data_IF_816395591076
#
_entry.id   IF_816395591076
#
_cell.length_a   1.000
_cell.length_b   1.000
_cell.length_c   1.000
_cell.angle_alpha   90.00
_cell.angle_beta   90.00
_cell.angle_gamma   90.00
#
_symmetry.space_group_name_H-M   'P 1'
#
loop_
_entity.id
_entity.type
_entity.pdbx_description
1 polymer ?
#
# COMPACT_ATOMS: atom_id res chain seq x y z
N UNK A 1 68.01 18.94 3.46
CA UNK A 1 66.53 18.90 3.26
C UNK A 1 65.61 19.55 3.58
N UNK A 2 64.90 20.29 2.43
CA UNK A 2 64.01 21.29 2.74
C UNK A 2 62.65 20.40 2.84
N UNK A 3 62.23 20.74 3.96
CA UNK A 3 60.66 20.02 3.63
C UNK A 3 60.05 20.32 2.86
N UNK A 4 59.26 19.70 1.76
CA UNK A 4 57.99 20.46 0.76
C UNK A 4 56.88 20.51 1.70
N UNK A 5 56.65 21.65 0.80
CA UNK A 5 55.61 22.40 1.48
C UNK A 5 54.05 21.49 1.26
N UNK A 6 53.22 21.39 2.03
CA UNK A 6 52.20 20.57 1.68
C UNK A 6 50.80 21.18 0.84
N UNK A 7 50.47 21.10 -0.14
CA UNK A 7 49.57 21.69 -0.67
C UNK A 7 48.04 22.37 0.85
N UNK A 8 48.27 23.57 0.63
CA UNK A 8 46.87 23.79 1.48
C UNK A 8 45.62 23.39 0.98
N UNK A 9 45.19 22.77 1.58
CA UNK A 9 43.59 22.07 1.95
C UNK A 9 43.43 20.23 1.83
N UNK A 10 44.64 19.51 2.12
CA UNK A 10 44.51 18.38 2.32
C UNK A 10 44.75 17.87 3.41
N UNK A 11 43.83 18.41 4.40
CA UNK A 11 43.68 18.35 5.91
C UNK A 11 45.12 18.03 6.88
N UNK A 12 45.01 17.81 7.80
CA UNK A 12 46.17 17.65 8.60
C UNK A 12 46.02 16.28 9.96
N UNK A 13 47.12 15.78 10.24
CA UNK A 13 47.14 14.81 11.58
C UNK A 13 47.91 15.57 12.31
N UNK A 14 47.13 16.13 13.55
CA UNK A 14 47.88 16.73 14.67
C UNK A 14 47.84 15.59 16.07
N UNK A 15 49.41 15.87 16.48
CA UNK A 15 49.78 15.59 17.82
C UNK A 15 48.86 15.99 19.03
N UNK A 16 48.15 15.47 19.48
CA UNK A 16 47.88 16.25 21.19
C UNK A 16 48.12 15.62 22.36
N UNK A 17 47.94 15.96 23.18
CA UNK A 17 48.33 15.51 24.98
C UNK A 17 47.43 14.59 25.00
N UNK A 18 46.11 14.33 24.43
CA UNK A 18 45.27 13.15 25.19
C UNK A 18 45.23 11.86 24.83
N UNK A 19 44.95 11.12 25.27
CA UNK A 19 44.91 9.18 25.69
C UNK A 19 44.99 8.84 24.25
N UNK A 20 44.40 9.11 22.88
CA UNK A 20 44.40 9.24 21.38
C UNK A 20 45.28 10.52 21.30
N UNK A 21 46.24 10.20 20.95
CA UNK A 21 47.21 11.89 20.64
C UNK A 21 46.77 12.07 19.31
N UNK A 22 46.71 11.20 18.10
CA UNK A 22 46.93 11.68 16.36
C UNK A 22 44.94 12.32 16.29
N UNK A 23 45.18 13.76 16.26
CA UNK A 23 43.81 14.22 15.58
C UNK A 23 43.64 14.86 14.22
N UNK A 24 43.12 14.06 13.53
CA UNK A 24 42.77 14.09 12.26
C UNK A 24 41.98 15.34 11.67
N UNK A 25 42.19 16.36 11.23
CA UNK A 25 41.41 17.21 10.77
C UNK A 25 41.49 17.65 8.90
N UNK A 26 40.38 17.82 8.33
CA UNK A 26 40.01 18.22 7.06
C UNK A 26 39.24 19.10 6.65
N UNK A 27 39.29 19.92 5.83
CA UNK A 27 38.43 20.71 5.03
C UNK A 27 37.85 20.54 4.36
N UNK A 28 36.14 20.34 4.31
CA UNK A 28 35.17 19.65 3.69
C UNK A 28 35.07 20.45 2.17
N UNK A 29 35.21 20.03 1.30
CA UNK A 29 35.34 20.40 -0.21
C UNK A 29 33.58 21.36 -0.26
N UNK A 30 32.53 21.02 0.07
CA UNK A 30 31.43 21.12 -0.37
C UNK A 30 31.26 22.79 0.48
N UNK A 31 32.04 22.77 1.70
CA UNK A 31 31.11 23.83 2.83
C UNK A 31 32.72 24.89 3.18
N UNK A 32 33.51 24.16 2.52
CA UNK A 32 35.12 24.70 2.89
C UNK A 32 35.66 25.14 4.25
N UNK A 33 34.58 24.24 5.37
CA UNK A 33 34.38 24.87 6.66
C UNK A 33 35.69 23.26 7.41
N UNK A 34 36.40 23.68 8.28
CA UNK A 34 36.89 22.37 8.76
C UNK A 34 36.04 21.45 9.43
N UNK A 35 36.36 20.22 9.07
CA UNK A 35 35.82 18.88 10.04
C UNK A 35 37.19 18.40 10.75
N UNK A 36 36.05 17.73 11.58
CA UNK A 36 37.42 16.51 12.36
C UNK A 36 36.79 15.30 12.06
N UNK A 37 37.59 13.83 11.64
CA UNK A 37 37.32 13.15 11.48
C UNK A 37 37.59 11.93 12.59
N UNK A 38 38.13 12.20 13.89
CA UNK A 38 38.40 11.81 14.53
C UNK A 38 39.72 11.96 15.69
N UNK A 39 39.74 11.40 16.72
CA UNK A 39 41.51 11.04 17.28
C UNK A 39 41.53 9.41 17.53
N UNK A 40 43.20 9.03 17.02
CA UNK A 40 43.20 7.92 16.82
C UNK A 40 44.39 7.86 17.94
N UNK A 41 44.65 6.22 18.67
CA UNK A 41 46.30 5.98 19.36
C UNK A 41 47.44 6.22 18.17
N UNK A 42 47.25 5.76 17.32
CA UNK A 42 48.68 5.55 16.43
C UNK A 42 49.00 7.10 15.05
N UNK A 43 49.98 7.08 14.60
CA UNK A 43 50.00 7.92 13.78
C UNK A 43 49.55 7.54 12.36
N UNK A 44 50.10 6.35 12.18
CA UNK A 44 49.78 5.09 11.04
C UNK A 44 47.93 5.09 10.78
N UNK A 45 47.68 5.10 11.38
CA UNK A 45 45.89 5.23 11.52
C UNK A 45 45.35 6.47 10.85
N UNK A 46 45.97 7.06 11.82
CA UNK A 46 45.17 8.66 11.84
C UNK A 46 45.94 8.91 10.50
N UNK A 47 46.81 8.90 9.73
CA UNK A 47 47.36 9.10 8.17
C UNK A 47 46.52 8.03 7.10
N UNK A 48 46.00 6.68 7.90
CA UNK A 48 44.95 6.00 6.69
C UNK A 48 44.26 6.58 6.98
N UNK A 49 43.18 7.00 7.46
CA UNK A 49 42.04 7.60 7.81
C UNK A 49 41.75 9.28 6.77
N UNK A 50 43.24 10.01 7.13
CA UNK A 50 43.24 11.28 6.13
C UNK A 50 43.28 10.70 4.71
N UNK A 51 44.12 9.68 3.99
CA UNK A 51 44.48 9.05 2.97
C UNK A 51 42.83 8.96 2.56
N UNK A 52 42.28 7.74 2.98
CA UNK A 52 41.02 7.31 2.54
C UNK A 52 39.79 8.24 2.15
N UNK A 53 39.96 9.38 3.52
CA UNK A 53 39.33 10.78 3.13
C UNK A 53 38.99 11.64 2.26
N UNK A 54 40.73 11.68 1.63
CA UNK A 54 41.37 12.41 0.67
C UNK A 54 41.02 11.92 -0.73
N UNK A 55 41.06 10.47 -0.94
CA UNK A 55 40.44 9.57 -2.07
C UNK A 55 38.93 10.00 -2.15
N UNK A 56 38.52 9.83 -1.45
CA UNK A 56 36.56 10.04 -1.72
C UNK A 56 36.29 10.42 -0.20
N UNK A 57 36.22 12.27 0.02
CA UNK A 57 35.41 12.68 0.94
C UNK A 57 34.26 12.50 1.38
N UNK A 58 33.69 11.55 0.33
CA UNK A 58 31.88 11.29 0.88
C UNK A 58 31.70 9.92 1.39
N UNK A 59 32.62 8.82 1.55
CA UNK A 59 32.78 7.51 1.77
C UNK A 59 33.18 7.26 3.16
N UNK A 60 33.92 8.36 3.69
CA UNK A 60 34.13 8.17 5.11
C UNK A 60 32.81 8.47 6.02
N UNK A 61 31.93 10.03 5.25
CA UNK A 61 30.52 10.05 6.14
C UNK A 61 29.59 9.36 6.01
N UNK A 62 29.45 8.43 5.08
CA UNK A 62 28.53 7.81 4.78
C UNK A 62 28.77 6.20 6.00
N UNK A 63 30.21 5.70 6.04
CA UNK A 63 30.27 4.80 6.70
C UNK A 63 29.99 4.42 8.32
N UNK A 64 29.61 6.00 8.54
CA UNK A 64 29.21 5.82 10.15
C UNK A 64 27.48 6.19 10.09
N UNK A 65 26.96 6.27 8.77
CA UNK A 65 25.45 6.52 9.64
C UNK A 65 24.88 5.19 10.12
N UNK A 66 24.01 6.07 10.74
CA UNK A 66 23.24 4.60 11.44
C UNK A 66 22.08 4.25 10.68
N UNK A 67 20.65 3.16 11.05
CA UNK A 67 19.90 2.44 10.71
C UNK A 67 19.01 3.79 10.71
N UNK A 68 18.85 4.63 11.68
CA UNK A 68 17.76 5.60 11.99
C UNK A 68 18.15 7.07 11.04
N UNK A 69 19.14 7.56 11.02
CA UNK A 69 19.61 8.44 9.86
C UNK A 69 19.25 8.25 8.14
N UNK A 70 19.74 6.87 7.59
CA UNK A 70 19.74 6.28 6.33
C UNK A 70 18.11 7.04 6.25
N UNK A 71 17.15 5.84 7.20
CA UNK A 71 15.93 6.08 6.99
C UNK A 71 15.03 7.12 6.92
N UNK A 72 15.64 8.23 7.73
CA UNK A 72 14.96 10.05 7.39
C UNK A 72 15.66 10.33 6.31
N UNK A 73 16.89 10.01 5.21
CA UNK A 73 17.25 10.37 4.27
C UNK A 73 16.20 9.57 3.45
N UNK A 74 15.99 8.87 2.95
CA UNK A 74 14.66 7.69 2.32
C UNK A 74 13.60 8.41 2.23
N UNK A 75 13.12 8.53 3.38
CA UNK A 75 11.57 8.99 3.91
C UNK A 75 11.40 10.12 3.05
N UNK A 76 12.60 11.25 3.16
CA UNK A 76 12.89 12.46 2.45
C UNK A 76 12.63 12.65 0.87
N UNK A 77 13.26 11.41 0.67
CA UNK A 77 13.34 11.57 -0.84
C UNK A 77 12.51 10.69 -1.58
N UNK A 78 11.57 9.69 -0.76
CA UNK A 78 10.03 9.52 -0.93
C UNK A 78 9.05 10.18 -1.27
N UNK A 79 9.04 11.45 -0.35
CA UNK A 79 7.45 11.88 -0.14
C UNK A 79 6.76 12.39 -1.67
N UNK A 80 8.05 12.45 -2.42
CA UNK A 80 7.43 12.98 -3.50
C UNK A 80 7.06 11.49 -4.89
N UNK A 81 7.86 11.04 -4.14
CA UNK A 81 7.73 9.26 -5.52
C UNK A 81 6.79 8.15 -4.95
N UNK A 82 5.98 8.45 -3.67
CA UNK A 82 5.33 7.41 -3.70
C UNK A 82 4.05 7.48 -3.27
N UNK A 83 3.00 7.14 -2.87
CA UNK A 83 1.45 7.50 -2.29
C UNK A 83 1.89 7.34 -1.04
N UNK A 84 0.88 8.46 -0.55
CA UNK A 84 1.12 8.44 1.31
C UNK A 84 0.47 7.27 1.82
N UNK A 85 -0.15 6.25 1.72
CA UNK A 85 -0.26 4.36 1.98
C UNK A 85 1.13 3.87 1.79
N UNK A 86 1.73 4.47 1.00
CA UNK A 86 3.33 3.91 0.85
C UNK A 86 4.14 4.32 2.12
N UNK A 87 3.96 5.52 2.53
CA UNK A 87 5.08 5.74 3.11
C UNK A 87 4.69 5.67 4.42
N UNK A 88 3.11 5.57 4.97
CA UNK A 88 2.13 5.16 6.06
C UNK A 88 2.85 3.54 6.38
N UNK A 89 3.20 2.75 5.55
CA UNK A 89 3.31 1.51 5.64
C UNK A 89 4.93 1.45 5.57
N UNK A 90 5.60 2.54 4.63
CA UNK A 90 7.12 2.16 5.57
C UNK A 90 7.61 2.41 6.63
N UNK A 91 6.78 3.67 7.32
CA UNK A 91 6.70 3.99 8.92
C UNK A 91 6.28 2.92 9.70
N UNK A 92 5.14 2.47 9.34
CA UNK A 92 4.82 1.51 10.60
C UNK A 92 6.25 0.39 10.11
N UNK A 93 6.63 0.02 8.90
CA UNK A 93 7.44 -1.11 9.06
C UNK A 93 9.21 -0.77 9.44
N UNK A 94 9.26 0.55 9.26
CA UNK A 94 10.60 0.86 10.45
C UNK A 94 10.72 1.21 12.11
N UNK A 95 8.86 1.16 12.63
CA UNK A 95 8.73 0.73 14.19
C UNK A 95 9.28 -0.45 14.00
N UNK A 96 8.26 -1.39 13.28
CA UNK A 96 9.06 -2.73 13.84
C UNK A 96 10.44 -3.55 13.50
N UNK A 97 11.68 -1.95 13.41
CA UNK A 97 12.93 -2.63 12.91
C UNK A 97 13.53 -1.87 14.12
N UNK A 98 12.96 -1.51 15.29
CA UNK A 98 13.30 -0.99 16.08
C UNK A 98 14.85 -1.50 17.06
N UNK A 99 14.90 -2.81 17.16
CA UNK A 99 16.29 -2.76 17.10
C UNK A 99 17.65 -3.11 16.42
N UNK A 100 17.11 -2.60 14.96
CA UNK A 100 18.11 -1.97 14.21
C UNK A 100 18.44 -0.58 13.95
N UNK A 101 17.87 0.24 14.92
CA UNK A 101 17.68 1.89 14.36
C UNK A 101 19.15 2.38 14.87
N UNK A 102 20.18 2.15 15.72
CA UNK A 102 21.38 2.54 16.61
C UNK A 102 22.37 2.03 15.97
N UNK A 103 22.47 0.78 14.98
CA UNK A 103 23.39 0.18 14.63
C UNK A 103 24.07 0.81 13.35
N UNK A 104 25.12 0.62 12.83
CA UNK A 104 25.67 1.29 11.85
C UNK A 104 25.59 0.30 10.59
N UNK A 105 24.45 1.27 9.61
CA UNK A 105 23.89 0.99 8.45
C UNK A 105 24.81 -0.94 7.73
N UNK A 106 26.16 0.19 7.71
CA UNK A 106 27.15 -0.76 6.37
C UNK A 106 27.36 -2.54 7.43
N UNK A 107 26.69 -2.28 8.80
CA UNK A 107 27.37 -2.80 9.59
C UNK A 107 26.53 -4.27 10.01
N UNK A 108 25.20 -3.76 9.68
CA UNK A 108 23.79 -4.65 9.51
C UNK A 108 23.94 -5.92 8.93
N UNK A 109 24.20 -7.23 9.33
CA UNK A 109 24.13 -8.27 9.17
C UNK A 109 22.76 -8.99 8.70
N UNK A 110 22.67 -10.17 8.05
CA UNK A 110 21.54 -10.67 7.61
C UNK A 110 21.05 -11.38 8.67
N UNK A 111 21.71 -12.42 9.70
CA UNK A 111 21.05 -12.58 11.10
C UNK A 111 20.61 -11.46 12.03
N UNK A 112 20.48 -10.51 12.16
CA UNK A 112 20.07 -9.06 12.96
C UNK A 112 19.06 -9.39 12.27
N UNK A 113 19.01 -8.71 10.69
CA UNK A 113 17.63 -8.26 10.49
C UNK A 113 16.87 -9.72 10.45
N UNK A 114 17.16 -11.14 10.10
CA UNK A 114 16.29 -12.06 10.28
C UNK A 114 15.60 -11.99 12.07
N UNK A 115 16.52 -11.86 12.76
CA UNK A 115 15.98 -12.04 14.38
C UNK A 115 15.16 -10.70 14.75
N UNK A 116 15.23 -9.64 14.30
CA UNK A 116 14.43 -8.66 14.15
C UNK A 116 12.80 -8.88 13.40
N UNK A 117 12.71 -9.30 12.37
CA UNK A 117 11.77 -10.33 11.64
C UNK A 117 11.35 -11.16 12.56
N UNK A 118 11.99 -11.87 12.93
CA UNK A 118 11.58 -13.46 13.89
C UNK A 118 10.56 -12.99 15.08
N UNK A 119 11.29 -11.92 15.63
CA UNK A 119 11.11 -11.23 17.51
C UNK A 119 9.64 -10.80 17.03
N UNK A 120 9.28 -10.24 15.72
CA UNK A 120 7.86 -9.34 15.51
C UNK A 120 6.56 -10.88 15.63
N UNK A 121 5.55 -10.29 16.66
CA UNK A 121 4.63 -10.68 17.31
C UNK A 121 3.27 -10.64 15.98
N UNK A 122 3.64 -10.95 14.46
CA UNK A 122 2.95 -10.42 13.70
C UNK A 122 2.36 -11.65 13.02
N UNK A 123 1.36 -11.45 11.79
CA UNK A 123 0.96 -12.17 10.73
C UNK A 123 2.43 -12.53 9.58
N UNK A 124 2.69 -13.51 9.46
CA UNK A 124 3.38 -13.66 7.99
C UNK A 124 3.58 -12.43 6.42
N UNK A 125 2.10 -12.04 6.63
CA UNK A 125 1.85 -11.32 5.69
C UNK A 125 2.45 -9.75 6.01
N UNK A 126 2.17 -9.42 7.22
CA UNK A 126 3.04 -8.42 8.21
C UNK A 126 4.71 -8.59 7.93
N UNK A 127 5.68 -9.40 8.67
CA UNK A 127 6.63 -9.49 8.55
C UNK A 127 7.28 -9.62 6.72
N UNK A 128 6.36 -10.33 5.83
CA UNK A 128 6.95 -9.72 4.42
C UNK A 128 6.53 -8.31 3.76
N UNK A 129 5.77 -7.73 4.75
CA UNK A 129 5.82 -6.33 4.36
C UNK A 129 7.12 -6.01 4.68
N UNK A 130 7.51 -5.88 5.98
CA UNK A 130 8.35 -5.31 6.59
C UNK A 130 10.22 -5.82 6.10
N UNK A 131 9.77 -7.00 5.49
CA UNK A 131 11.24 -7.54 4.65
C UNK A 131 11.19 -6.40 3.26
N UNK A 132 10.16 -6.91 2.51
CA UNK A 132 10.35 -5.58 1.75
C UNK A 132 10.43 -3.98 2.00
N UNK A 133 10.29 -3.51 2.76
CA UNK A 133 10.79 -2.45 3.08
C UNK A 133 12.25 -2.34 3.22
N UNK A 134 12.72 -3.35 4.78
CA UNK A 134 14.39 -3.47 4.67
C UNK A 134 15.03 -3.35 3.44
N UNK A 135 14.08 -4.88 2.27
CA UNK A 135 14.82 -4.65 0.82
C UNK A 135 15.12 -3.35 0.02
N UNK A 136 13.95 -2.60 0.04
CA UNK A 136 13.62 -1.17 -0.39
C UNK A 136 14.64 0.00 0.45
N UNK A 137 15.17 -0.14 1.52
CA UNK A 137 16.17 0.83 2.44
C UNK A 137 17.31 0.34 1.62
N UNK A 138 17.32 -0.87 1.93
CA UNK A 138 19.04 -1.64 1.28
C UNK A 138 19.28 -1.50 0.09
N UNK A 139 18.41 -1.68 -1.29
CA UNK A 139 19.00 -0.55 -2.20
C UNK A 139 18.96 1.24 -2.09
N UNK A 140 18.61 1.71 -1.21
CA UNK A 140 18.39 3.01 -1.47
C UNK A 140 20.16 2.74 -0.75
N UNK A 141 20.36 2.04 0.19
CA UNK A 141 22.11 2.00 0.89
C UNK A 141 23.03 1.96 -0.31
N UNK A 142 22.40 0.83 -1.41
CA UNK A 142 23.27 0.99 -2.31
C UNK A 142 23.71 1.59 -3.67
N UNK A 143 22.76 2.58 -4.04
CA UNK A 143 22.10 3.68 -4.41
C UNK A 143 23.24 5.15 -3.86
N UNK A 144 23.19 4.79 -2.73
CA UNK A 144 24.00 5.28 -1.94
C UNK A 144 25.72 5.47 -1.43
N UNK A 145 25.67 4.26 -1.91
CA UNK A 145 27.53 3.44 -2.11
C UNK A 145 28.02 3.38 -0.94
N UNK A 146 26.73 3.40 0.29
CA UNK A 146 26.79 2.86 1.33
C UNK A 146 27.14 1.57 1.87
N UNK A 147 26.80 0.64 1.43
CA UNK A 147 27.10 -0.99 1.30
C UNK A 147 26.84 -1.43 -0.53
N UNK A 148 27.52 -2.43 -0.52
CA UNK A 148 27.87 -3.15 -1.87
C UNK A 148 26.75 -3.95 -2.15
N UNK A 149 26.05 -4.73 -0.99
CA UNK A 149 25.28 -6.12 -0.80
C UNK A 149 24.17 -5.57 -0.32
N UNK A 150 23.07 -6.13 -1.28
CA UNK A 150 21.76 -5.72 -0.50
C UNK A 150 21.24 -7.32 0.87
N UNK A 151 21.84 -7.49 1.98
CA UNK A 151 21.67 -8.57 2.48
C UNK A 151 20.16 -8.76 3.02
N UNK A 152 19.33 -7.68 2.73
CA UNK A 152 17.90 -8.24 3.51
C UNK A 152 17.01 -8.93 2.41
N UNK A 153 17.25 -9.10 0.83
CA UNK A 153 16.80 -10.03 0.01
C UNK A 153 17.17 -11.19 0.66
N UNK A 154 17.77 -11.93 1.74
CA UNK A 154 17.96 -13.22 1.87
C UNK A 154 17.67 -13.41 3.31
N UNK A 155 16.34 -12.55 3.66
CA UNK A 155 15.85 -12.67 4.87
C UNK A 155 14.73 -13.69 4.51
N UNK A 156 14.19 -14.97 5.51
CA UNK A 156 13.71 -15.73 5.14
C UNK A 156 11.78 -15.98 6.05
N UNK A 157 10.81 -16.49 5.25
CA UNK A 157 9.84 -15.56 6.23
C UNK A 157 8.80 -17.30 5.91
N UNK A 158 8.26 -17.77 6.77
CA UNK A 158 8.13 -18.71 6.80
C UNK A 158 6.85 -18.77 6.33
N UNK A 159 5.96 -19.62 5.47
CA UNK A 159 4.87 -19.51 4.32
C UNK A 159 3.95 -20.00 5.58
N UNK A 160 2.77 -19.62 5.78
CA UNK A 160 2.11 -20.15 6.43
C UNK A 160 1.01 -20.88 5.80
N UNK A 161 0.65 -22.57 5.34
CA UNK A 161 0.15 -23.44 5.27
C UNK A 161 -0.92 -23.57 4.72
N UNK A 162 -2.03 -22.36 5.40
CA UNK A 162 -3.21 -22.65 5.74
C UNK A 162 -3.69 -21.28 4.56
N UNK A 163 -4.23 -22.52 3.38
CA UNK A 163 -5.81 -21.61 2.83
C UNK A 163 -7.14 -21.54 3.72
N UNK A 164 -7.10 -20.20 3.96
CA UNK A 164 -7.66 -19.40 4.74
C UNK A 164 -9.25 -19.82 3.33
N UNK A 165 -10.05 -20.61 3.45
CA UNK A 165 -11.38 -20.87 2.89
C UNK A 165 -11.99 -19.63 2.22
N UNK A 166 -12.56 -19.27 1.24
CA UNK A 166 -12.68 -18.11 0.74
C UNK A 166 -14.14 -17.23 1.16
N UNK A 167 -14.20 -16.75 1.84
CA UNK A 167 -15.41 -15.60 2.81
C UNK A 167 -15.98 -15.67 1.84
N UNK A 168 -17.29 -15.84 1.46
CA UNK A 168 -18.27 -15.21 0.57
C UNK A 168 -19.36 -15.27 0.65
N UNK A 169 -20.67 -13.52 0.70
CA UNK A 169 -21.28 -14.28 1.26
C UNK A 169 -22.17 -15.22 -0.13
N UNK A 170 -23.23 -16.16 0.79
CA UNK A 170 -24.20 -17.12 0.80
C UNK A 170 -25.08 -16.66 -0.38
N UNK A 171 -25.96 -17.30 -1.01
CA UNK A 171 -27.31 -16.97 -1.87
C UNK A 171 -28.32 -16.52 -0.85
N UNK A 172 -28.20 -17.59 0.16
CA UNK A 172 -29.51 -17.04 1.67
C UNK A 172 -28.87 -15.86 2.28
N UNK A 173 -27.64 -15.37 2.36
CA UNK A 173 -26.84 -14.14 3.27
C UNK A 173 -27.61 -12.78 1.88
N UNK A 174 -27.24 -13.18 1.06
CA UNK A 174 -27.62 -12.05 -0.15
C UNK A 174 -28.83 -11.74 0.10
N UNK A 175 -30.33 -13.22 -0.07
CA UNK A 175 -31.78 -13.17 -0.27
C UNK A 175 -32.22 -12.30 1.31
N UNK A 176 -31.34 -12.63 2.76
CA UNK A 176 -31.45 -11.76 3.58
C UNK A 176 -31.08 -10.74 3.53
N UNK A 177 -30.29 -9.95 3.19
CA UNK A 177 -29.68 -8.25 2.81
C UNK A 177 -30.80 -7.70 1.99
N UNK A 178 -31.59 -8.47 0.60
CA UNK A 178 -32.42 -8.13 0.18
C UNK A 178 -33.88 -7.85 1.26
N UNK A 179 -34.00 -9.23 1.70
CA UNK A 179 -35.09 -8.81 2.73
C UNK A 179 -35.31 -7.87 4.06
N UNK A 180 -34.20 -7.37 3.86
CA UNK A 180 -33.71 -6.33 4.82
C UNK A 180 -33.10 -5.05 4.60
N UNK A 181 -33.47 -4.64 3.04
CA UNK A 181 -33.59 -3.52 2.55
C UNK A 181 -33.72 -2.12 2.88
N UNK A 182 -34.49 -1.71 4.00
CA UNK A 182 -35.10 -1.14 4.55
C UNK A 182 -34.06 -0.51 5.56
N UNK A 183 -33.31 -1.32 5.85
CA UNK A 183 -32.33 -1.38 7.15
C UNK A 183 -30.95 -0.55 6.58
N UNK A 184 -31.07 0.29 7.45
CA UNK A 184 -29.99 1.50 7.04
C UNK A 184 -28.38 0.85 6.30
N UNK A 185 -27.71 1.33 5.44
CA UNK A 185 -25.97 0.55 4.95
C UNK A 185 -26.40 -0.24 4.00
N UNK A 186 -27.87 -1.23 4.35
CA UNK A 186 -27.75 -2.34 3.39
C UNK A 186 -28.01 -2.30 2.23
N UNK A 187 -28.12 -1.07 1.79
CA UNK A 187 -28.52 -0.72 0.02
C UNK A 187 -27.10 -0.17 -0.24
N UNK A 188 -25.76 -0.39 0.14
CA UNK A 188 -24.65 0.16 -0.40
C UNK A 188 -23.92 -1.12 -0.15
N UNK A 189 -24.26 -2.49 1.12
CA UNK A 189 -23.72 -3.33 1.37
C UNK A 189 -24.26 -4.29 -0.38
N UNK A 190 -25.34 -4.33 -0.70
CA UNK A 190 -26.07 -4.82 -2.32
C UNK A 190 -25.16 -4.16 -3.12
N UNK A 191 -25.24 -2.93 -3.32
CA UNK A 191 -24.30 -2.17 -4.56
C UNK A 191 -22.99 -2.83 -4.13
N UNK A 192 -22.09 -2.75 -3.24
CA UNK A 192 -20.80 -3.27 -3.16
C UNK A 192 -20.68 -5.07 -3.61
N UNK A 193 -21.70 -5.45 -3.31
CA UNK A 193 -21.77 -6.82 -3.86
C UNK A 193 -21.67 -7.26 -5.22
N UNK A 194 -22.84 -6.39 -5.79
CA UNK A 194 -23.41 -6.73 -7.35
C UNK A 194 -22.52 -6.21 -8.38
N UNK A 195 -21.56 -5.00 -7.48
CA UNK A 195 -20.63 -4.22 -8.59
C UNK A 195 -19.03 -4.72 -8.25
N UNK A 196 -18.96 -5.31 -7.23
CA UNK A 196 -17.74 -5.83 -7.03
C UNK A 196 -16.90 -4.78 -6.58
N UNK A 197 -16.81 -3.64 -6.46
CA UNK A 197 -16.38 -2.32 -6.39
C UNK A 197 -15.37 -2.27 -4.97
N UNK A 198 -14.08 -1.36 -4.69
CA UNK A 198 -13.51 -1.48 -3.18
C UNK A 198 -14.63 -0.99 -2.77
N UNK A 199 -14.12 -0.82 -1.31
CA UNK A 199 -14.74 -0.27 -0.09
C UNK A 199 -14.10 1.67 -1.00
N UNK A 200 -13.32 1.62 -1.16
CA UNK A 200 -13.06 3.30 -1.17
C UNK A 200 -13.29 3.84 -2.46
N UNK A 201 -13.19 2.57 -3.30
CA UNK A 201 -13.75 2.94 -4.76
C UNK A 201 -15.36 3.76 -5.07
N UNK A 202 -16.35 2.90 -4.02
CA UNK A 202 -17.70 3.02 -4.24
C UNK A 202 -17.96 4.40 -3.09
N UNK A 203 -16.95 4.34 -2.19
CA UNK A 203 -17.69 5.44 -0.83
C UNK A 203 -16.96 6.89 -1.93
N UNK A 204 -16.02 6.92 -2.65
CA UNK A 204 -15.36 8.31 -3.56
C UNK A 204 -16.47 7.97 -5.05
N UNK A 205 -16.78 7.12 -5.31
CA UNK A 205 -17.63 7.74 -6.31
C UNK A 205 -18.83 8.68 -6.73
N UNK A 206 -18.25 9.53 -7.40
CA UNK A 206 -18.98 10.56 -8.30
C UNK A 206 -19.93 10.25 -8.86
N UNK A 207 -21.36 11.18 -8.76
CA UNK A 207 -22.41 11.22 -9.79
C UNK A 207 -22.17 10.93 -11.48
N UNK A 208 -21.05 11.89 -11.55
CA UNK A 208 -20.77 12.04 -12.91
C UNK A 208 -20.17 10.75 -13.30
N UNK A 209 -19.40 10.08 -12.80
CA UNK A 209 -19.47 8.91 -13.20
C UNK A 209 -20.05 7.70 -13.15
N UNK A 210 -21.54 8.00 -13.16
CA UNK A 210 -23.04 6.82 -13.58
C UNK A 210 -23.70 7.58 -14.64
N UNK A 211 -24.00 6.52 -15.17
CA UNK A 211 -24.27 6.57 -16.66
C UNK A 211 -25.44 5.94 -16.34
N UNK A 212 -27.05 5.89 -15.57
CA UNK A 212 -28.18 5.39 -16.04
C UNK A 212 -28.63 5.55 -16.73
N UNK A 213 -27.95 6.03 -17.92
CA UNK A 213 -29.13 5.91 -19.25
C UNK A 213 -28.38 4.79 -19.72
N UNK A 214 -27.10 4.52 -19.61
CA UNK A 214 -26.37 3.25 -20.66
C UNK A 214 -26.47 2.00 -19.37
N UNK A 215 -26.21 2.80 -18.59
CA UNK A 215 -26.91 1.53 -17.00
C UNK A 215 -25.22 1.07 -16.74
N UNK A 216 -23.97 2.39 -16.90
CA UNK A 216 -22.81 2.01 -16.37
C UNK A 216 -22.26 2.85 -15.49
N UNK A 217 -21.24 1.52 -14.31
CA UNK A 217 -20.53 2.96 -13.74
C UNK A 217 -19.20 2.92 -14.44
N UNK A 218 -18.48 4.22 -14.64
CA UNK A 218 -17.43 4.24 -14.90
C UNK A 218 -16.38 4.31 -14.29
N UNK A 219 -14.90 3.42 -14.41
CA UNK A 219 -13.64 4.42 -13.13
C UNK A 219 -14.31 3.32 -12.25
N UNK A 220 -12.47 3.78 -11.62
CA UNK A 220 -11.68 2.99 -10.38
C UNK A 220 -10.55 3.81 -9.73
N UNK A 221 -10.67 3.52 -8.67
CA UNK A 221 -9.35 4.88 -7.98
C UNK A 221 -7.74 4.35 -7.91
N UNK A 222 -7.38 3.05 -7.98
CA UNK A 222 -6.54 2.73 -8.01
C UNK A 222 -5.36 1.90 -8.51
N UNK A 223 -5.91 1.92 -10.00
CA UNK A 223 -4.98 1.49 -10.94
C UNK A 223 -5.15 1.97 -12.02
N UNK A 224 -4.16 2.23 -13.34
CA UNK A 224 -4.36 2.71 -14.72
C UNK A 224 -5.68 2.15 -15.40
N UNK A 225 -5.64 0.80 -15.08
CA UNK A 225 -6.29 -0.27 -15.93
C UNK A 225 -8.27 -0.01 -14.96
N UNK A 226 -7.85 0.36 -13.89
CA UNK A 226 -9.01 0.52 -13.25
C UNK A 226 -9.72 1.60 -13.30
N UNK A 227 -8.26 2.84 -13.46
CA UNK A 227 -9.18 4.14 -14.02
C UNK A 227 -10.71 3.99 -14.97
N UNK A 228 -10.40 2.95 -16.21
CA UNK A 228 -10.88 2.87 -17.21
C UNK A 228 -12.27 1.84 -17.50
N UNK A 229 -12.26 0.91 -16.29
CA UNK A 229 -13.01 -0.02 -16.59
C UNK A 229 -14.51 0.55 -16.19
N UNK A 230 -15.46 -0.24 -17.12
CA UNK A 230 -17.13 -0.14 -17.18
C UNK A 230 -17.34 -0.96 -16.52
N UNK A 231 -18.25 -0.62 -15.24
CA UNK A 231 -19.06 -1.81 -14.71
C UNK A 231 -20.46 -1.79 -14.38
N UNK A 232 -21.10 -2.88 -16.04
CA UNK A 232 -22.62 -2.86 -15.87
C UNK A 232 -23.54 -2.73 -14.56
N UNK A 233 -24.17 -1.59 -14.19
CA UNK A 233 -25.16 -1.99 -13.20
C UNK A 233 -26.03 -3.15 -13.17
N UNK A 234 -26.58 -3.91 -12.78
CA UNK A 234 -27.09 -5.32 -12.71
C UNK A 234 -28.76 -4.61 -12.82
N UNK A 235 -29.41 -5.31 -12.93
CA UNK A 235 -30.89 -4.77 -12.93
C UNK A 235 -31.47 -4.88 -11.75
N UNK A 236 -30.93 -5.69 -10.58
CA UNK A 236 -31.59 -5.82 -9.49
C UNK A 236 -31.24 -4.65 -8.56
N UNK A 237 -29.97 -3.59 -8.69
CA UNK A 237 -29.40 -3.04 -8.24
C UNK A 237 -29.81 -1.72 -8.89
N UNK A 238 -30.39 -1.23 -10.04
CA UNK A 238 -30.60 0.06 -10.98
C UNK A 238 -30.95 1.26 -9.89
N UNK A 239 -32.28 0.73 -9.22
CA UNK A 239 -33.14 1.33 -8.51
C UNK A 239 -32.81 1.78 -7.28
N UNK A 240 -31.46 0.97 -6.82
CA UNK A 240 -31.26 1.40 -5.35
C UNK A 240 -30.28 2.73 -5.69
N UNK A 241 -29.44 2.38 -6.96
CA UNK A 241 -28.23 3.16 -7.43
C UNK A 241 -28.99 4.64 -8.28
N UNK A 242 -30.35 4.83 -8.69
CA UNK A 242 -31.21 5.67 -8.99
C UNK A 242 -31.80 6.14 -7.88
N UNK A 243 -32.34 5.54 -7.03
CA UNK A 243 -32.80 6.69 -5.66
C UNK A 243 -31.37 7.29 -5.30
N UNK A 244 -30.12 6.49 -5.22
CA UNK A 244 -29.16 7.58 -4.41
C UNK A 244 -28.89 8.26 -5.19
N UNK A 245 -28.57 8.29 -6.56
CA UNK A 245 -28.42 9.08 -7.87
C UNK A 245 -29.23 10.55 -7.70
N UNK A 246 -30.57 10.42 -7.41
CA UNK A 246 -31.25 11.58 -6.82
C UNK A 246 -31.51 12.33 -5.24
N UNK A 247 -31.09 11.17 -4.43
CA UNK A 247 -31.31 11.50 -3.00
C UNK A 247 -30.26 12.40 -2.58
N UNK A 248 -29.10 11.99 -3.09
CA UNK A 248 -27.80 12.28 -2.51
C UNK A 248 -27.47 13.86 -2.70
N UNK A 249 -27.11 14.36 -1.61
CA UNK A 249 -27.00 16.13 -1.66
C UNK A 249 -25.82 16.75 -1.98
N UNK A 250 -25.11 15.53 -2.73
CA UNK A 250 -23.84 16.00 -3.03
C UNK A 250 -23.42 15.49 -3.91
N UNK A 251 -21.90 15.84 -4.68
CA UNK A 251 -21.29 15.27 -6.07
C UNK A 251 -21.30 13.53 -6.00
N UNK A 252 -20.91 13.05 -4.78
CA UNK A 252 -20.76 11.86 -4.76
C UNK A 252 -22.11 10.87 -4.81
N UNK A 253 -22.09 9.64 -5.21
CA UNK A 253 -23.08 8.76 -5.29
C UNK A 253 -23.43 8.56 -3.46
N UNK A 254 -22.99 7.46 -2.81
CA UNK A 254 -23.18 7.64 -1.55
C UNK A 254 -22.45 8.99 -0.47
N UNK A 255 -23.68 8.95 0.50
CA UNK A 255 -23.19 9.97 1.79
C UNK A 255 -23.57 9.64 3.25
N UNK A 256 -23.06 10.28 3.35
CA UNK A 256 -23.74 9.63 5.05
C UNK A 256 -25.22 9.93 5.51
N UNK A 257 -25.76 8.98 5.95
CA UNK A 257 -26.93 8.55 5.80
C UNK A 257 -28.36 9.92 7.21
N UNK A 258 -27.29 9.99 8.07
CA UNK A 258 -27.80 10.31 9.40
C UNK A 258 -27.36 11.99 8.87
N UNK A 259 -27.29 12.21 7.78
CA UNK A 259 -27.07 13.98 7.70
C UNK A 259 -28.36 14.09 7.66
N UNK A 260 -29.48 13.56 7.01
CA UNK A 260 -30.49 13.69 6.51
C UNK A 260 -31.66 14.26 8.31
N UNK A 261 -30.59 13.76 9.30
CA UNK A 261 -31.69 14.39 10.20
C UNK A 261 -30.91 15.63 10.94
N UNK A 262 -29.50 16.25 10.17
CA UNK A 262 -28.91 17.53 10.45
C UNK A 262 -28.62 18.32 9.92
N UNK A 263 -29.15 20.02 10.38
CA UNK A 263 -29.03 21.18 10.18
C UNK A 263 -27.86 21.61 9.05
N UNK A 264 -27.01 20.60 9.71
CA UNK A 264 -25.20 21.37 9.22
C UNK A 264 -25.45 20.87 7.77
N UNK A 265 -24.87 22.28 7.16
CA UNK A 265 -24.24 22.71 6.22
C UNK A 265 -23.36 21.23 5.48
N UNK A 266 -23.68 20.50 4.48
CA UNK A 266 -23.25 19.28 3.99
C UNK A 266 -21.84 19.73 2.91
N UNK A 267 -21.46 19.37 3.55
CA UNK A 267 -19.58 18.97 2.54
C UNK A 267 -19.98 18.38 1.60
N UNK A 268 -19.62 19.05 0.46
CA UNK A 268 -19.23 18.42 -0.80
C UNK A 268 -18.08 17.33 -1.07
N UNK A 269 -17.90 16.94 0.06
CA UNK A 269 -16.76 15.86 0.39
C UNK A 269 -17.46 13.91 0.06
N UNK A 270 -16.69 12.58 -0.27
CA UNK A 270 -16.74 11.61 -0.30
C UNK A 270 -17.15 11.33 1.22
N UNK A 271 -17.86 9.99 1.26
CA UNK A 271 -17.97 9.46 2.29
C UNK A 271 -16.82 8.95 2.81
N UNK A 272 -16.47 9.13 4.29
CA UNK A 272 -15.51 8.37 5.02
C UNK A 272 -14.98 7.21 5.43
N UNK A 273 -14.07 6.54 4.77
CA UNK A 273 -13.72 5.55 4.22
C UNK A 273 -13.84 4.39 5.52
N UNK A 274 -13.24 4.88 6.51
CA UNK A 274 -13.20 4.10 8.34
C UNK A 274 -14.57 4.32 8.74
N UNK A 275 -15.89 5.24 8.26
CA UNK A 275 -17.13 5.71 8.66
C UNK A 275 -17.97 4.15 8.12
N UNK A 276 -18.01 4.35 6.71
CA UNK A 276 -18.52 3.48 6.04
C UNK A 276 -17.87 1.70 6.40
N UNK A 277 -16.58 1.49 6.58
CA UNK A 277 -16.49 0.44 6.79
C UNK A 277 -17.08 -0.24 8.35
N UNK A 278 -16.93 0.85 9.47
CA UNK A 278 -17.94 0.90 10.94
C UNK A 278 -19.39 0.30 10.44
N UNK A 279 -19.86 0.97 10.06
CA UNK A 279 -21.31 0.45 9.95
C UNK A 279 -21.80 -0.64 8.86
N UNK A 280 -20.48 -1.23 7.93
CA UNK A 280 -20.70 -2.15 7.13
C UNK A 280 -20.83 -3.50 8.18
N UNK A 281 -19.62 -3.30 9.04
CA UNK A 281 -19.61 -3.92 10.17
C UNK A 281 -20.93 -4.17 11.08
N UNK A 282 -21.59 -2.90 11.63
CA UNK A 282 -22.60 -2.85 12.47
C UNK A 282 -23.73 -3.38 11.97
N UNK A 283 -24.03 -3.25 10.12
CA UNK A 283 -24.92 -3.93 9.79
C UNK A 283 -25.15 -5.03 9.74
N UNK A 284 -24.06 -5.93 9.08
CA UNK A 284 -24.08 -7.07 9.33
C UNK A 284 -24.11 -7.91 10.37
N UNK A 285 -23.35 -7.72 11.57
CA UNK A 285 -23.34 -7.86 12.85
C UNK A 285 -24.98 -8.23 13.48
N UNK A 286 -25.38 -7.00 13.32
CA UNK A 286 -27.09 -6.93 13.46
C UNK A 286 -28.15 -7.74 12.85
N UNK A 287 -27.35 -8.06 11.79
CA UNK A 287 -28.13 -9.79 10.53
C UNK A 287 -27.62 -10.86 10.89
N UNK A 288 -26.28 -11.29 11.98
CA UNK A 288 -26.13 -12.33 12.04
C UNK A 288 -24.76 -12.87 11.14
N UNK A 289 -24.43 -11.82 10.25
CA UNK A 289 -23.42 -12.10 9.46
C UNK A 289 -22.18 -11.61 9.42
N UNK A 290 -21.04 -11.97 9.43
CA UNK A 290 -19.46 -11.61 9.51
C UNK A 290 -18.48 -12.35 8.29
N UNK A 291 -18.84 -10.83 7.63
CA UNK A 291 -17.96 -10.57 6.23
C UNK A 291 -17.11 -9.15 6.23
N UNK A 292 -16.12 -9.34 5.32
CA UNK A 292 -15.30 -7.66 5.23
C UNK A 292 -16.18 -7.41 4.03
N UNK A 293 -15.63 -5.81 3.73
CA UNK A 293 -15.84 -5.24 2.56
C UNK A 293 -15.18 -6.11 1.29
N UNK A 294 -14.10 -6.40 1.37
CA UNK A 294 -13.86 -7.20 0.38
C UNK A 294 -13.95 -8.53 -0.24
N UNK A 295 -14.77 -8.99 1.04
CA UNK A 295 -15.58 -10.55 0.40
C UNK A 295 -16.68 -10.19 -0.45
N UNK A 296 -17.63 -8.52 -0.62
CA UNK A 296 -18.36 -8.64 -1.47
C UNK A 296 -17.53 -8.55 -2.86
N UNK A 297 -16.10 -8.13 -3.31
CA UNK A 297 -15.77 -8.03 -4.51
C UNK A 297 -15.64 -9.95 -5.02
N UNK A 298 -14.79 -10.84 -4.00
CA UNK A 298 -15.29 -12.07 -4.05
C UNK A 298 -16.26 -12.68 -4.26
N UNK A 299 -17.26 -12.54 -3.75
CA UNK A 299 -18.60 -12.98 -3.99
C UNK A 299 -18.56 -12.66 -5.50
N UNK A 300 -18.98 -11.49 -6.24
CA UNK A 300 -19.26 -11.41 -7.38
C UNK A 300 -18.41 -11.66 -8.42
N UNK A 301 -16.81 -12.23 -7.73
CA UNK A 301 -15.63 -12.92 -8.72
C UNK A 301 -16.13 -14.37 -8.42
N UNK A 302 -16.26 -15.08 -7.64
CA UNK A 302 -16.93 -16.34 -7.63
C UNK A 302 -18.21 -16.71 -8.23
N UNK A 303 -19.41 -15.96 -8.20
CA UNK A 303 -20.51 -16.01 -8.97
C UNK A 303 -20.37 -16.00 -10.54
N UNK A 304 -19.62 -15.21 -11.06
CA UNK A 304 -18.87 -14.75 -12.32
C UNK A 304 -18.25 -15.88 -13.07
N UNK A 305 -17.39 -16.69 -11.78
CA UNK A 305 -16.84 -17.93 -12.56
C UNK A 305 -17.64 -19.26 -12.25
N UNK A 306 -18.23 -18.82 -11.65
CA UNK A 306 -19.16 -20.45 -11.26
C UNK A 306 -20.08 -19.79 -12.35
N UNK A 307 -20.48 -19.53 -12.76
CA UNK A 307 -21.45 -19.12 -14.04
C UNK A 307 -21.04 -18.91 -15.48
N UNK A 308 -19.79 -19.30 -15.23
CA UNK A 308 -18.60 -19.84 -17.05
C UNK A 308 -18.51 -18.50 -17.48
N UNK A 309 -18.50 -16.97 -16.89
CA UNK A 309 -18.43 -15.84 -17.45
C UNK A 309 -16.98 -15.72 -18.05
N UNK A 310 -16.58 -15.11 -18.93
CA UNK A 310 -15.49 -15.23 -19.64
C UNK A 310 -14.40 -14.38 -18.58
N UNK A 311 -12.71 -15.13 -18.94
CA UNK A 311 -12.04 -14.39 -17.85
C UNK A 311 -11.68 -12.94 -18.14
N UNK A 312 -11.68 -12.71 -19.76
CA UNK A 312 -11.89 -10.90 -19.52
C UNK A 312 -12.98 -10.69 -19.13
N UNK A 313 -14.31 -10.69 -19.31
CA UNK A 313 -15.55 -9.96 -18.67
C UNK A 313 -14.99 -9.85 -16.98
N UNK A 314 -14.54 -11.32 -16.47
CA UNK A 314 -14.25 -10.54 -14.89
C UNK A 314 -13.11 -10.16 -14.50
N UNK A 315 -12.19 -9.55 -15.68
CA UNK A 315 -11.01 -8.88 -15.34
C UNK A 315 -11.67 -7.68 -15.71
N UNK A 316 -12.31 -7.19 -16.60
CA UNK A 316 -13.16 -5.75 -17.17
C UNK A 316 -13.68 -5.56 -16.84
N UNK A 317 -14.59 -5.91 -15.44
CA UNK A 317 -15.83 -6.06 -14.72
C UNK A 317 -15.01 -5.26 -13.44
N UNK A 318 -14.21 -6.50 -12.91
CA UNK A 318 -13.13 -6.54 -11.55
C UNK A 318 -12.22 -5.50 -11.67
N UNK A 319 -11.39 -5.31 -12.54
CA UNK A 319 -9.92 -4.44 -12.93
C UNK A 319 -8.62 -4.88 -12.45
N UNK A 320 -8.51 -5.97 -12.31
CA UNK A 320 -7.75 -6.89 -12.15
C UNK A 320 -6.79 -6.78 -12.90
N UNK A 321 -4.92 -6.15 -12.56
CA UNK A 321 -3.90 -5.96 -12.87
C UNK A 321 -3.18 -7.42 -13.27
N UNK A 322 -3.42 -7.97 -12.47
CA UNK A 322 -2.02 -9.80 -12.49
C UNK A 322 -3.42 -10.92 -13.26
N UNK A 323 -3.66 -11.16 -14.78
CA UNK A 323 -3.65 -12.01 -15.27
C UNK A 323 -2.34 -12.24 -15.31
N UNK A 324 -1.47 -12.99 -14.98
CA UNK A 324 -0.43 -13.21 -15.62
C UNK A 324 -0.56 -13.70 -17.55
N UNK A 325 -0.10 -12.79 -17.61
CA UNK A 325 -0.08 -12.63 -19.57
C UNK A 325 -0.02 -14.03 -20.39
N UNK A 326 -1.16 -14.29 -20.93
CA UNK A 326 -1.38 -14.52 -21.87
C UNK A 326 -2.93 -14.42 -22.54
N UNK A 327 -2.99 -13.93 -22.85
CA UNK A 327 -3.01 -13.34 -24.95
C UNK A 327 -3.19 -11.67 -24.87
N UNK A 328 -2.08 -11.47 -25.62
CA UNK A 328 -2.07 -10.23 -26.93
C UNK A 328 -3.31 -10.04 -27.52
N UNK A 329 -4.43 -10.29 -27.40
CA UNK A 329 -5.70 -10.29 -27.86
C UNK A 329 -6.39 -9.17 -27.37
N UNK A 330 -6.46 -7.77 -27.09
CA UNK A 330 -7.47 -7.34 -26.89
C UNK A 330 -8.80 -7.18 -27.76
N UNK A 331 -9.69 -8.56 -27.73
CA UNK A 331 -10.94 -8.33 -27.87
C UNK A 331 -11.56 -7.04 -26.95
N UNK A 332 -12.11 -6.07 -27.58
CA UNK A 332 -13.05 -5.04 -26.57
C UNK A 332 -14.22 -5.51 -26.30
N UNK A 333 -14.68 -6.15 -25.20
CA UNK A 333 -15.74 -6.52 -24.63
C UNK A 333 -16.97 -5.99 -25.17
N UNK A 334 -17.80 -5.94 -26.28
CA UNK A 334 -18.71 -5.25 -26.12
C UNK A 334 -19.42 -4.84 -25.26
N UNK A 335 -19.91 -3.51 -25.20
CA UNK A 335 -20.58 -3.31 -23.73
C UNK A 335 -22.36 -3.91 -23.14
N UNK A 336 -22.73 -4.20 -24.76
CA UNK A 336 -23.57 -4.73 -24.76
C UNK A 336 -23.77 -5.98 -24.24
N UNK A 337 -22.59 -6.83 -24.44
CA UNK A 337 -22.60 -8.64 -23.98
C UNK A 337 -21.99 -8.13 -22.65
N UNK A 338 -21.16 -7.81 -22.10
CA UNK A 338 -21.29 -6.83 -21.04
C UNK A 338 -22.49 -6.91 -20.07
N UNK A 339 -22.92 -6.03 -20.59
CA UNK A 339 -24.44 -6.02 -20.02
C UNK A 339 -25.29 -6.99 -19.96
N UNK A 340 -25.30 -8.20 -20.97
CA UNK A 340 -26.17 -9.84 -20.88
C UNK A 340 -25.65 -10.12 -20.17
N UNK A 341 -24.37 -10.08 -19.63
CA UNK A 341 -23.08 -11.23 -19.13
C UNK A 341 -23.66 -10.81 -17.65
N UNK A 342 -23.74 -9.48 -16.96
CA UNK A 342 -23.82 -9.27 -16.03
C UNK A 342 -25.42 -9.20 -15.26
N UNK A 343 -26.30 -9.30 -16.39
CA UNK A 343 -28.01 -9.20 -16.11
C UNK A 343 -27.98 -10.74 -15.71
N UNK A 344 -27.22 -11.80 -16.67
CA UNK A 344 -27.47 -13.45 -16.36
C UNK A 344 -26.68 -13.71 -14.92
N UNK A 345 -26.49 -13.06 -14.15
CA UNK A 345 -25.83 -13.51 -12.90
C UNK A 345 -26.97 -13.52 -11.59
N UNK A 346 -26.82 -15.11 -11.62
CA UNK A 346 -27.83 -15.22 -10.51
C UNK A 346 -27.35 -15.18 -9.06
N UNK A 347 -27.48 -14.07 -8.25
CA UNK A 347 -27.11 -13.91 -6.81
C UNK A 347 -28.08 -14.68 -5.64
N UNK A 348 -29.13 -15.14 -6.24
CA UNK A 348 -30.15 -15.51 -5.17
C UNK A 348 -30.70 -16.68 -5.88
N UNK A 349 -31.52 -17.84 -5.33
CA UNK A 349 -32.42 -18.76 -5.99
C UNK A 349 -33.55 -18.45 -5.91
N UNK A 350 -34.66 -18.13 -7.03
CA UNK A 350 -36.10 -18.28 -6.68
C UNK A 350 -36.38 -19.60 -6.08
N UNK A 351 -37.05 -19.23 -5.08
CA UNK A 351 -37.71 -20.03 -3.79
C UNK A 351 -38.57 -20.22 -4.47
N UNK A 352 -39.81 -20.42 -5.46
CA UNK A 352 -41.01 -20.71 -6.09
C UNK A 352 -40.63 -21.88 -7.16
N UNK A 353 -39.51 -22.95 -6.77
CA UNK A 353 -39.19 -24.03 -6.90
C UNK A 353 -39.15 -25.39 -6.28
N UNK A 354 -39.77 -24.83 -5.06
CA UNK A 354 -39.58 -26.07 -3.91
C UNK A 354 -40.93 -26.02 -3.64
N UNK A 355 -41.99 -26.60 -4.53
CA UNK A 355 -43.24 -26.68 -4.11
C UNK A 355 -43.89 -27.88 -5.34
N UNK A 356 -43.22 -28.98 -5.61
CA UNK A 356 -44.12 -30.27 -5.91
C UNK A 356 -42.89 -31.81 -5.22
#
# INVERSE_FOLDING_TARGET
MKRKKKANRQGSVTKTKKNKPYWVRVTDPATGKRKSLGMYVTRTEAQEILNNYLVNPYEIDNSKIIFSELYKLFISNQREMVKKATLESYKNSYKRCEPLHSLVFREIKGPQMQQAINNLNTSSATKQITKNFLTTLFNYGMELEIITVNRAKYIKIPKKSVQKEKNIFSSYEIQKLWNNISTQWVDYILIMIYTGMRIGELAGLKKENVDLLQGFINGGNKTEKGKHRQIPIHKDIFQLIKGLYEKSPTDYLLYNQNWIFKKKEKENKPLRINFFREHFYKTLESLGMSHKPHDCRKTLSTLMSRQQLTTTAITDILGHENIETTNKFYIKTDKENLKAEMNNIKFYSDESNMTN
#
